data_IF_635906305741
#
_entry.id   IF_635906305741
#
_cell.length_a   1.000
_cell.length_b   1.000
_cell.length_c   1.000
_cell.angle_alpha   90.00
_cell.angle_beta   90.00
_cell.angle_gamma   90.00
#
_symmetry.space_group_name_H-M   'P 1'
#
loop_
_entity.id
_entity.type
_entity.pdbx_description
1 polymer ?
#
# COMPACT_ATOMS: atom_id res chain seq x y z
N UNK A 1 -1.21 14.24 -16.70
CA UNK A 1 -0.13 14.74 -15.76
C UNK A 1 0.09 13.32 -14.54
N UNK A 2 0.99 12.45 -14.43
CA UNK A 2 0.98 11.83 -12.82
C UNK A 2 0.91 12.66 -12.00
N UNK A 3 1.22 13.75 -11.74
CA UNK A 3 1.14 14.97 -11.09
C UNK A 3 -0.40 14.95 -10.57
N UNK A 4 -1.46 14.77 -11.34
CA UNK A 4 -2.99 14.80 -10.98
C UNK A 4 -3.59 13.62 -11.15
N UNK A 5 -3.52 12.03 -11.07
CA UNK A 5 -3.60 11.12 -10.81
C UNK A 5 -4.06 11.03 -8.76
N UNK A 6 -5.22 10.29 -8.90
CA UNK A 6 -5.17 10.17 -7.79
C UNK A 6 -4.68 8.73 -7.14
N UNK A 7 -4.46 8.67 -5.81
CA UNK A 7 -3.67 7.35 -5.69
C UNK A 7 -4.83 6.39 -5.41
N UNK A 8 -4.39 5.42 -5.85
CA UNK A 8 -5.07 4.22 -5.52
C UNK A 8 -4.91 3.56 -4.42
N UNK A 9 -6.68 3.41 -3.92
CA UNK A 9 -6.72 2.60 -2.89
C UNK A 9 -7.42 1.22 -3.38
N UNK A 10 -6.63 -0.23 -2.87
CA UNK A 10 -7.20 -1.24 -2.98
C UNK A 10 -7.92 -1.69 -1.55
N UNK A 11 -9.12 -1.88 -2.01
CA UNK A 11 -10.22 -1.95 -0.51
C UNK A 11 -10.79 -3.37 -1.07
N UNK A 12 -10.38 -4.19 0.08
CA UNK A 12 -10.92 -6.06 0.37
C UNK A 12 -10.40 -6.51 1.32
N UNK A 13 -10.99 -7.80 1.47
CA UNK A 13 -10.62 -8.56 2.95
C UNK A 13 -9.26 -9.34 2.67
N UNK A 14 -8.59 -9.62 3.65
CA UNK A 14 -7.47 -10.00 4.21
C UNK A 14 -7.23 -11.22 3.23
N UNK A 15 -5.72 -10.95 2.37
CA UNK A 15 -5.77 -12.58 2.10
C UNK A 15 -5.75 -12.73 0.57
N UNK A 16 -6.57 -12.01 -0.25
CA UNK A 16 -7.38 -11.77 -1.43
C UNK A 16 -6.60 -11.90 -2.41
N UNK A 17 -5.27 -11.57 -2.04
CA UNK A 17 -3.80 -11.13 -3.17
C UNK A 17 -4.01 -9.55 -3.71
N UNK A 18 -4.15 -8.73 -2.64
CA UNK A 18 -3.76 -7.23 -3.06
C UNK A 18 -2.34 -7.47 -3.41
N UNK A 19 -1.19 -7.30 -2.90
CA UNK A 19 -0.13 -7.27 -2.93
C UNK A 19 0.42 -7.42 -4.57
N UNK A 20 -0.23 -9.23 -3.78
CA UNK A 20 0.44 -9.83 -5.25
C UNK A 20 0.20 -9.52 -6.76
N UNK A 21 -1.43 -8.82 -7.01
CA UNK A 21 -1.60 -8.07 -7.79
C UNK A 21 -0.97 -6.82 -8.64
N UNK A 22 -0.31 -6.37 -7.52
CA UNK A 22 0.11 -5.16 -7.68
C UNK A 22 1.72 -5.70 -8.44
N UNK A 23 2.52 -6.42 -7.18
CA UNK A 23 3.50 -7.61 -8.03
C UNK A 23 3.39 -7.32 -9.50
N UNK A 24 2.43 -8.17 -9.74
CA UNK A 24 2.67 -8.67 -11.07
C UNK A 24 2.39 -7.44 -11.93
N UNK A 25 1.08 -6.63 -11.63
CA UNK A 25 1.64 -5.57 -12.90
C UNK A 25 2.34 -4.28 -13.29
N UNK A 26 4.15 -4.65 -11.70
CA UNK A 26 4.46 -3.97 -11.98
C UNK A 26 5.60 -4.83 -12.70
N UNK A 27 5.64 -6.45 -12.59
CA UNK A 27 6.59 -7.11 -13.31
C UNK A 27 6.15 -6.87 -15.02
N UNK A 28 4.83 -7.11 -15.16
CA UNK A 28 4.21 -7.05 -16.56
C UNK A 28 4.45 -5.98 -17.14
N UNK A 29 4.31 -4.75 -16.47
CA UNK A 29 5.21 -3.32 -16.65
C UNK A 29 6.28 -3.03 -17.39
N UNK A 30 6.97 -4.12 -16.25
CA UNK A 30 8.46 -3.73 -16.69
C UNK A 30 9.16 -2.51 -15.56
N UNK A 31 8.05 -2.60 -15.16
CA UNK A 31 8.35 -0.93 -13.53
C UNK A 31 8.66 -1.40 -12.30
N UNK A 32 9.71 -0.65 -11.90
CA UNK A 32 9.46 -0.99 -10.42
C UNK A 32 8.68 -1.29 -8.69
N UNK A 33 8.95 -1.52 -8.07
CA UNK A 33 7.94 -1.54 -6.87
C UNK A 33 8.51 -1.24 -5.91
N UNK A 34 8.27 -0.64 -4.88
CA UNK A 34 8.68 -0.15 -3.52
C UNK A 34 7.67 -0.53 -2.43
N UNK A 35 7.37 -1.32 -1.97
CA UNK A 35 6.21 -1.69 -1.02
C UNK A 35 6.85 -1.39 0.37
N UNK A 36 5.60 -1.08 1.32
CA UNK A 36 5.69 -0.76 2.57
C UNK A 36 4.63 -1.21 3.24
N UNK A 37 4.96 -1.92 4.81
CA UNK A 37 2.97 -2.29 5.92
C UNK A 37 3.04 -1.09 6.01
N UNK A 38 2.34 -0.16 6.72
CA UNK A 38 1.96 0.81 7.20
C UNK A 38 1.92 0.73 9.03
N UNK A 39 1.94 -0.66 9.05
CA UNK A 39 1.38 -1.30 10.47
C UNK A 39 2.38 -1.10 11.53
N UNK A 40 3.64 -1.01 11.11
CA UNK A 40 4.78 -1.13 11.15
C UNK A 40 5.60 0.25 11.35
N UNK A 41 5.33 1.20 10.63
CA UNK A 41 5.59 2.78 10.87
C UNK A 41 5.34 3.12 11.76
N UNK A 42 6.35 4.23 12.54
CA UNK A 42 6.25 5.58 13.31
C UNK A 42 6.06 6.31 12.75
N UNK A 43 5.56 7.60 12.97
CA UNK A 43 5.39 8.98 12.68
C UNK A 43 7.42 9.43 12.05
N UNK A 44 8.14 9.17 12.91
CA UNK A 44 9.48 9.29 12.70
C UNK A 44 9.93 8.64 11.55
N UNK A 45 9.60 7.52 11.26
CA UNK A 45 10.14 6.56 10.35
C UNK A 45 9.23 6.98 8.98
N UNK A 46 8.34 7.18 9.18
CA UNK A 46 7.18 8.05 7.82
C UNK A 46 7.77 9.16 7.35
N UNK A 47 8.03 10.24 8.44
CA UNK A 47 7.89 11.89 8.22
C UNK A 47 8.97 11.78 8.03
N UNK A 48 10.07 11.23 8.89
CA UNK A 48 11.40 11.95 9.13
C UNK A 48 11.21 12.61 10.00
N UNK A 49 13.07 13.04 10.55
CA UNK A 49 13.21 13.75 11.78
C UNK A 49 13.31 14.98 11.47
N UNK A 50 12.72 15.92 12.54
CA UNK A 50 12.54 17.39 12.52
C UNK A 50 14.17 17.81 12.82
N UNK A 51 14.96 18.85 12.05
CA UNK A 51 16.14 19.61 12.45
C UNK A 51 15.94 20.77 12.24
N UNK A 52 17.15 21.68 12.71
CA UNK A 52 17.30 22.92 13.04
C UNK A 52 17.90 23.48 11.34
N UNK A 53 17.49 24.37 10.34
CA UNK A 53 18.38 24.91 9.77
C UNK A 53 18.41 25.85 9.85
N UNK A 54 19.65 27.12 9.70
CA UNK A 54 19.51 28.21 9.14
C UNK A 54 19.68 28.41 8.12
N UNK A 55 18.58 29.90 6.96
CA UNK A 55 18.27 30.09 6.15
C UNK A 55 18.73 31.91 5.87
N UNK A 56 18.98 32.24 4.88
CA UNK A 56 18.79 33.76 4.98
C UNK A 56 17.67 34.26 4.05
N UNK A 57 17.12 35.21 4.64
CA UNK A 57 15.93 35.99 3.71
C UNK A 57 16.30 37.49 3.83
N UNK A 58 16.55 38.01 2.92
CA UNK A 58 17.62 38.81 2.35
C UNK A 58 19.02 39.23 3.24
N UNK A 59 18.92 40.67 4.03
CA UNK A 59 19.88 40.47 4.78
C UNK A 59 19.93 39.44 6.14
N UNK A 60 18.88 38.97 6.54
CA UNK A 60 18.57 38.47 8.23
C UNK A 60 18.85 36.96 7.78
N UNK A 61 18.82 36.22 9.01
CA UNK A 61 19.13 34.88 9.07
C UNK A 61 18.51 34.23 9.83
N UNK A 62 17.74 33.46 9.55
CA UNK A 62 16.86 32.68 10.39
C UNK A 62 16.73 31.30 11.00
N UNK A 63 16.01 31.22 11.86
CA UNK A 63 16.24 29.32 12.23
C UNK A 63 15.20 28.65 11.83
N UNK A 64 14.50 27.91 10.83
CA UNK A 64 13.92 27.01 10.25
C UNK A 64 13.65 25.63 10.66
N UNK A 65 12.92 24.80 10.93
CA UNK A 65 12.44 23.77 11.65
C UNK A 65 12.07 22.85 9.73
N UNK A 66 13.35 21.93 9.16
CA UNK A 66 12.85 21.00 8.42
C UNK A 66 13.12 19.72 8.88
N UNK A 67 11.98 18.92 7.87
CA UNK A 67 12.59 17.58 8.21
C UNK A 67 13.39 16.86 7.04
N UNK A 68 13.89 15.83 7.57
CA UNK A 68 14.91 14.70 6.74
C UNK A 68 13.82 14.22 5.95
N UNK A 69 14.27 13.65 4.54
CA UNK A 69 13.75 12.37 4.03
C UNK A 69 13.17 11.22 5.20
N UNK A 70 12.06 11.41 4.63
CA UNK A 70 11.38 9.67 5.11
C UNK A 70 11.93 8.52 4.27
N UNK A 71 12.06 7.91 5.58
CA UNK A 71 12.46 6.13 4.69
C UNK A 71 11.70 5.66 3.24
N UNK A 72 10.66 5.89 3.51
CA UNK A 72 9.22 5.44 2.27
C UNK A 72 10.36 6.23 1.14
N UNK A 73 10.40 7.56 0.86
CA UNK A 73 11.02 8.26 -0.01
C UNK A 73 12.05 7.80 -0.66
N UNK A 74 12.83 8.23 0.63
CA UNK A 74 14.21 7.42 0.21
C UNK A 74 14.81 6.17 -0.37
N UNK A 75 13.53 5.41 0.01
CA UNK A 75 13.96 3.64 -0.62
C UNK A 75 13.10 3.81 -2.28
N UNK A 76 12.53 4.58 -2.75
CA UNK A 76 11.97 5.28 -3.62
C UNK A 76 13.17 5.52 -4.51
N UNK A 77 13.82 6.65 -4.03
CA UNK A 77 14.95 7.19 -4.61
C UNK A 77 16.72 6.34 -4.79
N UNK A 78 16.43 5.70 -3.49
CA UNK A 78 17.62 4.46 -3.86
C UNK A 78 17.10 3.40 -4.86
N UNK A 79 16.14 3.03 -4.89
CA UNK A 79 15.76 2.01 -5.75
C UNK A 79 16.00 2.70 -7.74
N UNK A 80 16.36 3.80 -7.74
CA UNK A 80 15.60 4.45 -8.88
C UNK A 80 17.46 4.76 -9.22
N UNK A 81 18.38 4.49 -8.43
CA UNK A 81 19.57 5.16 -8.46
C UNK A 81 20.39 3.45 -8.70
N UNK A 82 19.97 2.55 -7.72
CA UNK A 82 20.60 1.22 -8.26
C UNK A 82 19.82 0.26 -9.39
N UNK A 83 18.79 0.87 -9.80
CA UNK A 83 18.35 0.42 -10.83
C UNK A 83 18.32 0.89 -12.66
N UNK A 84 18.65 2.43 -12.24
CA UNK A 84 18.05 3.10 -13.26
C UNK A 84 16.44 3.25 -13.91
N UNK A 85 15.73 2.70 -13.34
CA UNK A 85 14.25 3.06 -13.74
C UNK A 85 13.91 3.65 -12.93
N UNK A 86 12.76 4.80 -13.41
CA UNK A 86 12.23 6.42 -13.47
C UNK A 86 11.38 5.80 -12.93
N UNK A 87 10.62 4.79 -13.35
CA UNK A 87 8.87 4.49 -13.33
C UNK A 87 8.77 3.13 -12.64
N UNK A 88 7.71 3.32 -11.63
CA UNK A 88 7.28 2.58 -10.57
C UNK A 88 5.88 2.76 -9.57
N UNK A 89 5.62 1.78 -8.65
CA UNK A 89 4.84 1.70 -7.81
C UNK A 89 5.44 2.09 -6.31
N UNK A 90 4.58 3.20 -5.82
CA UNK A 90 5.30 2.99 -4.22
C UNK A 90 3.91 2.34 -3.64
N UNK A 91 3.81 1.10 -3.25
CA UNK A 91 3.16 0.36 -2.90
C UNK A 91 2.90 0.77 -1.13
N UNK A 92 1.60 1.33 -0.80
CA UNK A 92 1.39 1.15 0.98
C UNK A 92 0.53 0.33 1.19
N UNK A 93 0.61 -0.89 1.97
CA UNK A 93 -0.22 -2.27 2.16
C UNK A 93 -0.42 -1.34 3.76
N UNK A 94 -1.85 -1.76 4.12
CA UNK A 94 -2.59 -1.48 5.21
C UNK A 94 -2.79 -0.15 5.74
N UNK A 95 -2.90 0.59 4.52
CA UNK A 95 -2.73 2.30 4.80
C UNK A 95 -3.70 2.80 6.22
N UNK A 96 -4.74 2.37 6.14
CA UNK A 96 -5.94 2.16 6.85
C UNK A 96 -5.96 1.74 8.16
N UNK A 97 -4.51 1.43 8.98
CA UNK A 97 -3.73 0.68 9.92
C UNK A 97 -2.47 1.29 10.64
N UNK A 98 -3.32 2.67 10.06
CA UNK A 98 -1.65 3.99 10.86
C UNK A 98 -2.58 4.12 12.05
N UNK A 99 -1.02 4.25 12.77
CA UNK A 99 -1.81 4.97 14.33
C UNK A 99 -2.58 6.72 14.22
N UNK A 100 -3.22 7.11 15.21
CA UNK A 100 -4.02 8.42 15.03
C UNK A 100 -3.36 9.27 14.35
N UNK A 101 -1.48 9.63 15.18
CA UNK A 101 -0.60 10.48 14.96
C UNK A 101 -0.57 10.47 13.98
N UNK A 102 -0.47 9.28 13.03
CA UNK A 102 0.09 9.35 11.56
C UNK A 102 -1.07 9.64 10.41
N UNK A 103 -1.90 9.29 11.20
CA UNK A 103 -2.85 9.43 9.51
C UNK A 103 -3.31 10.78 9.04
N UNK A 104 -3.05 11.78 9.93
CA UNK A 104 -3.15 12.87 9.38
C UNK A 104 -2.38 13.56 8.21
N UNK A 105 -0.92 13.26 8.26
CA UNK A 105 0.09 13.27 7.77
C UNK A 105 -0.07 12.05 6.72
N UNK A 106 -0.06 10.77 6.74
CA UNK A 106 -0.34 10.06 5.38
C UNK A 106 -1.48 10.68 4.42
N UNK A 107 -2.54 11.30 5.01
CA UNK A 107 -4.09 11.65 4.19
C UNK A 107 -3.05 12.57 3.17
N UNK A 108 -2.93 13.97 4.04
CA UNK A 108 -1.83 14.67 3.69
C UNK A 108 -1.03 14.51 2.03
N UNK A 109 -0.03 13.32 2.19
CA UNK A 109 0.74 12.75 1.51
C UNK A 109 -0.08 12.03 0.34
N UNK A 110 -0.91 11.50 0.62
CA UNK A 110 -1.99 10.91 -0.60
C UNK A 110 -2.30 11.83 -1.53
N UNK A 111 -2.65 12.93 -0.76
CA UNK A 111 -3.12 14.25 -1.38
C UNK A 111 -1.77 14.97 -2.25
N UNK A 112 -1.00 15.43 -1.51
CA UNK A 112 0.44 16.38 -2.13
C UNK A 112 1.44 15.21 -2.87
N UNK A 113 1.49 13.95 -2.89
CA UNK A 113 2.48 13.13 -3.31
C UNK A 113 3.68 13.71 -2.46
N UNK A 114 3.95 14.41 -1.35
CA UNK A 114 4.93 14.96 -0.38
C UNK A 114 5.26 14.59 0.90
N UNK A 115 5.98 14.89 1.56
CA UNK A 115 6.56 14.74 2.75
C UNK A 115 7.43 16.02 2.90
N UNK A 116 7.17 16.79 3.99
CA UNK A 116 7.89 17.96 3.73
C UNK A 116 8.28 18.91 2.49
N UNK A 117 9.52 19.00 2.35
CA UNK A 117 10.07 19.06 1.05
C UNK A 117 10.06 18.32 -0.32
N UNK A 118 10.27 17.10 0.33
CA UNK A 118 10.51 15.84 -0.47
C UNK A 118 9.23 15.52 -1.11
N UNK A 119 9.34 14.90 -2.22
CA UNK A 119 8.36 14.45 -3.54
C UNK A 119 8.65 13.28 -3.82
N UNK A 120 7.51 12.56 -4.13
CA UNK A 120 7.34 11.01 -4.61
C UNK A 120 8.44 11.74 -6.16
N UNK A 121 8.75 10.74 -6.95
CA UNK A 121 9.25 11.14 -8.13
C UNK A 121 8.95 10.97 -9.41
N UNK A 122 8.46 11.72 -10.04
CA UNK A 122 7.97 11.75 -11.23
C UNK A 122 7.96 10.70 -12.13
N UNK A 123 6.99 9.70 -12.24
CA UNK A 123 7.24 8.58 -12.73
C UNK A 123 6.18 7.40 -11.93
N UNK A 124 6.17 7.74 -10.74
CA UNK A 124 5.98 6.92 -9.87
C UNK A 124 4.75 7.08 -9.42
N UNK A 125 3.80 5.94 -8.99
CA UNK A 125 2.41 6.21 -8.41
C UNK A 125 2.18 5.85 -7.42
N UNK A 126 1.44 5.97 -6.40
CA UNK A 126 0.86 5.37 -4.94
C UNK A 126 -0.37 4.44 -5.33
N UNK A 127 -0.04 3.52 -4.97
CA UNK A 127 -0.67 2.58 -4.77
C UNK A 127 -1.09 1.96 -3.31
N UNK A 128 -2.20 2.34 -2.52
CA UNK A 128 -2.62 1.77 -1.32
C UNK A 128 -3.48 0.33 -0.96
N UNK A 129 -3.13 0.05 -0.23
CA UNK A 129 -4.75 -1.23 0.70
C UNK A 129 -4.93 -0.70 1.58
N UNK A 130 -5.89 -1.91 2.39
CA UNK A 130 -6.66 -1.83 2.92
C UNK A 130 -7.70 -2.84 3.40
N UNK A 131 -7.58 -3.43 4.42
CA UNK A 131 -9.08 -4.08 4.80
C UNK A 131 -10.09 -3.74 5.47
N UNK A 132 -11.47 -3.88 5.16
CA UNK A 132 -12.61 -3.46 5.54
C UNK A 132 -12.66 -3.81 7.33
N UNK A 133 -13.00 -2.93 8.26
CA UNK A 133 -13.03 -2.87 10.03
C UNK A 133 -13.78 -4.14 10.84
N UNK A 134 -14.29 -5.38 9.76
CA UNK A 134 -14.68 -6.43 10.39
C UNK A 134 -13.55 -7.53 10.01
N UNK A 135 -12.65 -7.50 9.73
CA UNK A 135 -11.48 -8.43 9.44
C UNK A 135 -10.10 -7.79 10.78
N UNK A 136 -10.29 -6.64 11.05
CA UNK A 136 -8.64 -5.53 12.24
C UNK A 136 -9.55 -4.91 12.95
N UNK A 137 -9.59 -5.14 14.04
CA UNK A 137 -10.30 -4.13 15.27
C UNK A 137 -9.50 -2.82 15.04
N UNK A 138 -7.87 -2.68 14.31
CA UNK A 138 -7.25 -1.32 14.17
C UNK A 138 -7.53 -0.61 12.60
N UNK A 139 -7.89 -1.38 12.17
CA UNK A 139 -8.27 -0.61 11.11
C UNK A 139 -9.27 0.71 11.31
N UNK A 140 -9.08 1.74 10.85
CA UNK A 140 -9.83 2.84 10.55
C UNK A 140 -11.06 2.98 9.10
N UNK A 141 -12.26 3.35 9.25
CA UNK A 141 -13.08 3.43 7.95
C UNK A 141 -12.57 5.21 7.71
N UNK A 142 -12.19 5.36 6.62
CA UNK A 142 -11.77 6.59 5.86
C UNK A 142 -13.45 7.36 5.84
N UNK A 143 -13.47 8.46 6.18
CA UNK A 143 -14.52 9.15 5.95
C UNK A 143 -14.87 9.62 4.48
N UNK A 144 -16.01 10.16 3.93
CA UNK A 144 -15.79 10.82 2.48
C UNK A 144 -14.87 11.65 2.19
N UNK A 145 -14.15 12.79 2.68
CA UNK A 145 -13.29 13.76 2.34
C UNK A 145 -12.01 13.27 2.46
N UNK A 146 -11.24 12.03 2.85
CA UNK A 146 -10.21 11.00 3.14
C UNK A 146 -10.66 10.18 1.41
N UNK A 147 -12.27 9.57 1.62
CA UNK A 147 -11.92 8.61 0.11
C UNK A 147 -12.36 9.70 -0.90
N UNK A 148 -12.61 10.84 -0.75
CA UNK A 148 -12.27 11.92 -1.92
C UNK A 148 -11.08 11.82 -2.66
N UNK A 149 -10.09 11.53 -1.54
CA UNK A 149 -8.39 11.99 -2.56
C UNK A 149 -7.70 10.88 -2.76
N UNK A 150 -8.24 9.94 -2.90
CA UNK A 150 -7.84 8.55 -3.28
C UNK A 150 -9.25 8.04 -4.20
N UNK A 151 -9.11 6.90 -5.46
CA UNK A 151 -9.70 6.47 -6.50
C UNK A 151 -9.78 4.97 -5.51
N UNK A 152 -10.74 4.71 -4.80
CA UNK A 152 -11.46 3.39 -4.67
C UNK A 152 -11.69 2.73 -5.61
N UNK A 153 -11.09 1.15 -5.00
CA UNK A 153 -11.27 0.33 -6.10
C UNK A 153 -11.47 -1.03 -4.62
N UNK A 154 -12.59 -1.65 -4.90
CA UNK A 154 -13.05 -3.01 -4.28
C UNK A 154 -12.89 -4.21 -4.94
N UNK A 155 -12.08 -4.65 -3.94
CA UNK A 155 -11.05 -5.85 -4.43
C UNK A 155 -11.69 -6.71 -3.99
N UNK A 156 -12.20 -8.12 -5.04
CA UNK A 156 -13.04 -9.49 -3.86
C UNK A 156 -12.21 -10.65 -4.65
N UNK A 157 -12.85 -11.48 -3.64
CA UNK A 157 -11.96 -12.77 -4.03
C UNK A 157 -12.60 -13.41 -5.45
N UNK A 158 -11.91 -13.48 -6.40
CA UNK A 158 -12.43 -14.90 -7.46
C UNK A 158 -12.10 -16.08 -7.97
N UNK A 159 -12.56 -16.73 -7.63
CA UNK A 159 -11.63 -18.54 -7.96
C UNK A 159 -11.79 -18.81 -9.29
N UNK A 160 -11.90 -18.21 -10.32
CA UNK A 160 -11.72 -18.57 -11.91
C UNK A 160 -10.73 -17.89 -12.35
N UNK A 161 -10.41 -16.64 -11.65
CA UNK A 161 -9.58 -15.67 -12.12
C UNK A 161 -8.53 -15.80 -11.25
N UNK A 162 -8.24 -16.69 -10.09
CA UNK A 162 -7.49 -17.34 -9.45
C UNK A 162 -6.64 -18.31 -9.94
N UNK A 163 -7.60 -19.09 -10.41
CA UNK A 163 -7.42 -20.23 -10.80
C UNK A 163 -6.15 -20.29 -12.13
N UNK A 164 -6.94 -19.53 -12.98
CA UNK A 164 -5.60 -18.74 -14.00
C UNK A 164 -4.34 -18.79 -13.65
N UNK A 165 -4.20 -17.90 -12.56
CA UNK A 165 -2.95 -17.36 -11.76
C UNK A 165 -2.58 -18.48 -11.27
N UNK A 166 -3.10 -19.38 -10.63
CA UNK A 166 -2.71 -20.88 -10.16
C UNK A 166 -2.05 -21.65 -11.18
N UNK A 167 -2.46 -22.27 -12.64
CA UNK A 167 -1.97 -22.61 -13.57
C UNK A 167 -0.82 -22.05 -13.63
N UNK A 168 -0.41 -20.81 -14.16
CA UNK A 168 0.90 -19.84 -15.01
C UNK A 168 1.72 -19.94 -13.35
N UNK A 169 1.43 -20.47 -12.16
CA UNK A 169 2.59 -20.45 -11.20
C UNK A 169 2.81 -21.78 -10.62
N UNK A 170 1.88 -22.84 -11.86
CA UNK A 170 2.15 -24.45 -11.28
C UNK A 170 1.85 -24.61 -9.82
N UNK A 171 1.01 -24.21 -9.50
CA UNK A 171 0.36 -24.68 -7.91
C UNK A 171 -0.14 -26.17 -7.99
N UNK A 172 0.22 -26.60 -7.21
CA UNK A 172 0.21 -28.31 -7.10
C UNK A 172 -1.36 -28.99 -7.54
N UNK A 173 -1.34 -29.39 -8.85
CA UNK A 173 -2.70 -30.26 -9.17
C UNK A 173 -3.94 -30.09 -8.35
N UNK A 174 -3.62 -31.30 -7.48
CA UNK A 174 -4.26 -31.56 -6.26
C UNK A 174 -4.99 -30.60 -5.72
N UNK A 175 -4.35 -29.45 -5.55
CA UNK A 175 -4.91 -28.60 -4.73
C UNK A 175 -5.92 -27.47 -5.74
N UNK A 176 -6.11 -27.51 -6.86
CA UNK A 176 -7.07 -27.14 -8.41
C UNK A 176 -8.06 -27.78 -7.90
N UNK A 177 -7.59 -29.32 -8.29
CA UNK A 177 -8.74 -30.16 -8.28
C UNK A 177 -9.64 -30.49 -7.06
N UNK A 178 -9.36 -29.90 -5.74
CA UNK A 178 -9.90 -30.11 -5.10
C UNK A 178 -10.85 -28.40 -5.11
N UNK A 179 -10.04 -27.58 -4.79
CA UNK A 179 -10.83 -26.48 -5.51
C UNK A 179 -12.25 -26.34 -6.00
N UNK A 180 -11.82 -27.38 -7.46
CA UNK A 180 -12.74 -27.78 -8.32
C UNK A 180 -13.88 -27.98 -8.43
N UNK A 181 -13.76 -28.84 -6.94
CA UNK A 181 -15.44 -29.61 -6.68
C UNK A 181 -15.33 -28.12 -5.35
N UNK A 182 -14.73 -28.42 -4.65
CA UNK A 182 -15.18 -27.58 -3.31
C UNK A 182 -14.87 -25.96 -3.06
N UNK A 183 -15.40 -25.48 -4.20
CA UNK A 183 -15.57 -23.60 -4.64
C UNK A 183 -15.86 -23.25 -3.29
N UNK A 184 -16.64 -23.48 -2.67
CA UNK A 184 -16.74 -22.84 -0.89
C UNK A 184 -15.30 -22.38 -0.38
N UNK A 185 -14.46 -23.47 -0.04
CA UNK A 185 -13.52 -23.96 0.74
C UNK A 185 -12.57 -23.14 0.04
N UNK A 186 -12.61 -22.15 -1.07
CA UNK A 186 -11.98 -20.88 -1.52
C UNK A 186 -11.50 -19.94 -0.68
N UNK A 187 -12.11 -19.29 -0.29
CA UNK A 187 -12.37 -18.20 0.63
C UNK A 187 -13.18 -18.35 1.62
N UNK A 188 -13.06 -18.48 3.05
CA UNK A 188 -13.92 -18.22 3.96
C UNK A 188 -13.37 -18.07 5.17
N UNK A 189 -14.04 -16.68 5.88
CA UNK A 189 -13.60 -16.41 6.95
C UNK A 189 -14.96 -16.30 7.97
N UNK A 190 -14.72 -16.85 9.13
CA UNK A 190 -15.39 -16.98 10.04
C UNK A 190 -14.84 -16.51 11.84
N UNK A 191 -15.43 -15.49 11.82
CA UNK A 191 -15.18 -15.13 12.91
C UNK A 191 -16.31 -14.73 14.32
N UNK A 192 -16.08 -16.23 14.94
CA UNK A 192 -17.01 -16.57 16.17
C UNK A 192 -16.37 -16.27 17.34
N UNK A 193 -17.12 -16.71 18.69
CA UNK A 193 -16.80 -16.14 19.63
C UNK A 193 -15.97 -17.49 20.54
N UNK A 194 -16.18 -18.39 19.90
CA UNK A 194 -15.58 -20.26 20.11
C UNK A 194 -14.58 -20.49 19.40
N UNK A 195 -14.81 -19.84 17.95
CA UNK A 195 -13.50 -20.62 16.96
C UNK A 195 -13.49 -19.50 16.35
N UNK A 196 -12.53 -18.59 15.65
CA UNK A 196 -11.74 -18.16 14.23
C UNK A 196 -11.27 -19.37 13.55
N UNK A 197 -12.10 -19.59 12.51
CA UNK A 197 -11.67 -20.38 11.09
C UNK A 197 -11.53 -19.30 10.10
N UNK A 198 -10.27 -19.38 9.04
CA UNK A 198 -9.96 -18.62 8.22
C UNK A 198 -9.05 -19.55 7.04
N UNK A 199 -9.81 -19.58 6.07
CA UNK A 199 -8.87 -20.02 4.76
C UNK A 199 -9.10 -18.98 3.68
N UNK A 200 -8.00 -18.22 3.17
CA UNK A 200 -7.77 -17.25 2.50
C UNK A 200 -6.87 -17.94 1.19
N UNK A 201 -7.50 -16.87 0.21
CA UNK A 201 -6.75 -17.28 -1.35
C UNK A 201 -4.65 -17.39 -1.34
N UNK A 202 -4.58 -16.75 -0.41
CA UNK A 202 -3.06 -16.88 -0.30
C UNK A 202 -2.39 -18.01 0.51
N UNK A 203 -3.14 -19.13 1.31
CA UNK A 203 -2.95 -19.99 2.06
C UNK A 203 -3.64 -21.61 1.08
N UNK A 204 -3.54 -21.32 -0.31
CA UNK A 204 -3.58 -22.38 -1.54
C UNK A 204 -1.92 -22.12 -2.38
N UNK A 205 -1.53 -21.37 -2.31
CA UNK A 205 -0.30 -20.57 -3.05
C UNK A 205 1.05 -21.23 -2.24
#
# INVERSE_FOLDING_TARGET
PVEKQRPLFLYGPPGIGKTAVVEQIADELGIGIVSYSMTHHTRQSALGLPYIKTVKFGDEEYQISEFTMSEILASVYGYIEETGNDKGILFLDEINCVSETLSPSMLRFLQYKSFGSHKVPDGWVIVTAGNPPEYNKSVREYDIATLDRVQKIDVESDYDVWREYALKRNVHPAIILYLDVNRQSFYHIENTPVRMVFVTVRGWV
#
